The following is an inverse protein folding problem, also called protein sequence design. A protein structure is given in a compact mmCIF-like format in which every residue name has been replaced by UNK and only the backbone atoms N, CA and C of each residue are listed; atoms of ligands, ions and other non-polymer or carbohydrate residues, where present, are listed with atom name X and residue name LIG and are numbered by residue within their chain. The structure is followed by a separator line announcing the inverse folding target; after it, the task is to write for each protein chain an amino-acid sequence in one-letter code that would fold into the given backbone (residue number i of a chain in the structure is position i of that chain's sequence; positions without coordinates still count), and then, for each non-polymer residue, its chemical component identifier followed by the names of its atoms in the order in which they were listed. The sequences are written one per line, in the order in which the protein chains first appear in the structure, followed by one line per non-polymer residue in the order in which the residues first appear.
data_IF_608155955494
#
_entry.id   IF_608155955494
#
_cell.length_a   1.000
_cell.length_b   1.000
_cell.length_c   1.000
_cell.angle_alpha   90.00
_cell.angle_beta   90.00
_cell.angle_gamma   90.00
#
_symmetry.space_group_name_H-M   'P 1'
#
loop_
_entity.id
_entity.type
_entity.pdbx_description
1 polymer ?
#
# COMPACT_ATOMS: atom_id res chain seq x y z
N UNK A 1 29.79 -7.85 -8.09
CA UNK A 1 27.74 -7.99 -8.97
C UNK A 1 26.71 -7.00 -8.14
N UNK A 2 27.58 -6.49 -7.25
CA UNK A 2 26.69 -5.39 -5.90
C UNK A 2 25.84 -3.83 -6.93
N UNK A 3 27.10 -3.63 -8.06
CA UNK A 3 27.30 -2.35 -8.78
C UNK A 3 25.61 -2.36 -9.88
N UNK A 4 25.92 -3.39 -10.44
CA UNK A 4 24.61 -3.93 -11.27
C UNK A 4 23.45 -4.14 -10.37
N UNK A 5 22.98 -4.01 -9.47
CA UNK A 5 21.89 -4.50 -8.73
C UNK A 5 21.62 -2.93 -8.00
N UNK A 6 22.44 -2.34 -7.61
CA UNK A 6 22.17 -0.98 -7.50
C UNK A 6 21.40 0.15 -8.50
N UNK A 7 22.54 -0.19 -9.49
CA UNK A 7 21.76 0.56 -10.72
C UNK A 7 20.42 0.25 -11.35
N UNK A 8 20.02 -1.14 -10.99
CA UNK A 8 18.85 -1.48 -11.14
C UNK A 8 17.60 -0.74 -10.28
N UNK A 9 17.77 -1.20 -9.42
CA UNK A 9 17.17 -0.84 -8.26
C UNK A 9 16.96 0.94 -8.04
N UNK A 10 17.84 1.63 -8.46
CA UNK A 10 17.54 3.29 -8.07
C UNK A 10 16.83 3.33 -9.78
N UNK A 11 17.03 2.43 -10.62
CA UNK A 11 16.31 2.98 -12.21
C UNK A 11 14.98 2.36 -11.53
N UNK A 12 14.15 1.77 -10.98
CA UNK A 12 12.95 1.51 -10.65
C UNK A 12 12.57 1.95 -9.59
N UNK A 13 13.12 2.90 -8.94
CA UNK A 13 12.73 3.35 -8.14
C UNK A 13 12.15 4.91 -8.10
N UNK A 14 12.33 5.32 -8.64
CA UNK A 14 11.94 6.92 -10.02
C UNK A 14 10.28 6.71 -10.11
N UNK A 15 10.30 5.65 -11.48
CA UNK A 15 9.14 5.27 -11.62
C UNK A 15 7.83 5.06 -10.64
N UNK A 16 8.36 4.25 -9.64
CA UNK A 16 7.73 3.71 -8.60
C UNK A 16 6.76 5.17 -8.13
N UNK A 17 7.75 6.06 -7.55
CA UNK A 17 8.11 7.17 -7.06
C UNK A 17 6.91 8.11 -7.73
N UNK A 18 7.23 8.32 -8.69
CA UNK A 18 6.38 8.82 -9.91
C UNK A 18 4.76 8.57 -10.09
N UNK A 19 5.02 7.32 -10.26
CA UNK A 19 3.83 6.60 -9.86
C UNK A 19 2.74 6.83 -8.65
N UNK A 20 3.19 6.77 -7.49
CA UNK A 20 3.05 7.09 -5.99
C UNK A 20 2.58 8.87 -6.15
N UNK A 21 3.17 9.68 -6.65
CA UNK A 21 3.15 10.99 -6.87
C UNK A 21 1.79 11.24 -7.75
N UNK A 22 1.57 10.62 -9.07
CA UNK A 22 0.14 10.84 -9.60
C UNK A 22 -0.93 10.37 -9.02
N UNK A 23 -0.58 9.29 -8.50
CA UNK A 23 -1.87 8.51 -7.74
C UNK A 23 -2.35 9.84 -6.58
N UNK A 24 -1.31 10.55 -5.80
CA UNK A 24 -1.80 11.33 -4.93
C UNK A 24 -2.41 12.42 -5.79
N UNK A 25 -1.81 13.06 -6.83
CA UNK A 25 -2.50 14.14 -7.48
C UNK A 25 -3.93 13.63 -8.08
N UNK A 26 -4.08 12.58 -8.38
CA UNK A 26 -5.53 12.24 -8.65
C UNK A 26 -6.24 12.41 -7.05
N UNK A 27 -5.57 12.07 -5.95
CA UNK A 27 -6.80 11.95 -4.61
C UNK A 27 -7.14 13.50 -4.48
N UNK A 28 -5.48 14.78 -4.86
CA UNK A 28 -6.26 15.88 -4.47
C UNK A 28 -6.84 16.50 -5.16
N UNK A 29 -7.38 16.26 -6.70
CA UNK A 29 -8.35 16.55 -7.83
C UNK A 29 -6.84 17.64 -8.48
N UNK A 30 -6.10 17.32 -8.59
CA UNK A 30 -5.28 18.08 -9.27
C UNK A 30 -5.28 17.40 -10.92
N UNK A 31 -5.38 16.38 -10.87
CA UNK A 31 -5.75 15.71 -12.37
C UNK A 31 -7.71 14.94 -12.21
N UNK A 32 -8.11 15.09 -13.58
CA UNK A 32 -9.27 14.56 -13.28
C UNK A 32 -9.29 13.44 -13.19
N UNK A 33 -10.79 13.09 -12.51
CA UNK A 33 -10.86 11.68 -11.95
C UNK A 33 -12.46 11.27 -12.12
N UNK A 34 -12.80 10.87 -13.47
CA UNK A 34 -14.21 10.44 -13.47
C UNK A 34 -14.29 10.05 -12.28
N UNK A 35 -15.33 10.70 -11.31
CA UNK A 35 -15.91 9.95 -9.74
C UNK A 35 -16.60 9.22 -10.54
N UNK A 36 -17.29 8.50 -11.30
CA UNK A 36 -18.70 7.46 -11.62
C UNK A 36 -17.63 6.00 -11.48
N UNK A 37 -15.99 5.73 -11.32
CA UNK A 37 -15.15 5.05 -11.72
C UNK A 37 -14.90 4.85 -10.16
N UNK A 38 -15.25 5.85 -9.33
CA UNK A 38 -13.92 5.74 -7.51
C UNK A 38 -15.22 4.53 -6.80
N UNK A 39 -14.38 3.44 -6.61
CA UNK A 39 -15.00 2.27 -5.61
C UNK A 39 -14.33 2.56 -4.15
N UNK A 40 -13.35 4.05 -4.01
CA UNK A 40 -12.73 4.03 -2.69
C UNK A 40 -13.17 5.80 -2.40
N UNK A 41 -13.15 6.07 -1.27
CA UNK A 41 -12.73 7.54 -0.91
C UNK A 41 -11.61 7.90 -1.12
N UNK A 42 -11.39 9.31 -1.82
CA UNK A 42 -10.13 10.27 -2.03
C UNK A 42 -8.98 9.98 -1.19
N UNK A 43 -9.40 9.61 0.41
CA UNK A 43 -8.34 9.97 1.28
C UNK A 43 -7.45 8.08 1.02
N UNK A 44 -8.19 7.54 0.33
CA UNK A 44 -7.58 6.18 0.87
C UNK A 44 -6.69 5.69 -0.90
N UNK A 45 -7.30 6.17 -1.64
CA UNK A 45 -6.66 6.61 -3.03
C UNK A 45 -5.33 7.40 -2.39
N UNK A 46 -5.76 8.53 -2.17
CA UNK A 46 -4.48 9.18 -1.21
C UNK A 46 -2.86 8.33 -0.54
N UNK A 47 -3.72 7.75 0.49
CA UNK A 47 -2.75 6.79 0.89
C UNK A 47 -2.54 5.73 0.24
N UNK A 48 -2.76 5.09 -0.77
CA UNK A 48 -2.54 4.19 -1.59
C UNK A 48 -1.22 4.96 -2.65
N UNK A 49 -1.33 6.02 -2.77
CA UNK A 49 -0.50 6.38 -3.78
C UNK A 49 1.02 6.99 -2.73
N UNK A 50 0.78 6.86 -1.52
CA UNK A 50 1.81 7.41 -0.76
C UNK A 50 2.54 6.10 0.01
N UNK A 51 1.72 5.27 -0.49
CA UNK A 51 3.02 3.44 0.40
C UNK A 51 3.64 3.54 -1.09
N UNK A 52 2.75 4.12 -2.29
CA UNK A 52 4.01 3.71 -3.48
C UNK A 52 5.63 4.65 -3.92
N UNK A 53 4.99 5.73 -3.38
CA UNK A 53 6.52 7.06 -2.89
C UNK A 53 7.11 6.32 -1.90
N UNK A 54 6.38 5.61 -0.60
CA UNK A 54 7.54 5.64 -0.02
C UNK A 54 8.28 4.13 -0.02
N UNK A 55 7.47 3.24 -1.04
CA UNK A 55 8.00 2.10 -1.64
C UNK A 55 9.10 2.55 -2.60
N UNK A 56 9.25 3.84 -3.15
CA UNK A 56 10.47 4.10 -4.21
C UNK A 56 11.40 4.85 -3.55
N UNK A 57 10.81 5.77 -2.74
CA UNK A 57 12.03 6.19 -1.50
C UNK A 57 12.93 5.08 -1.09
N UNK A 58 12.20 4.01 -0.48
CA UNK A 58 12.94 2.77 0.22
C UNK A 58 13.69 2.47 -1.04
N UNK A 59 13.69 2.33 -2.09
CA UNK A 59 14.64 1.69 -3.20
C UNK A 59 15.11 2.77 -3.97
N UNK A 60 15.42 3.87 -3.75
CA UNK A 60 16.31 5.05 -4.06
C UNK A 60 17.53 5.19 -2.39
N UNK A 61 16.95 4.69 -1.22
CA UNK A 61 17.98 5.31 0.06
C UNK A 61 19.10 3.88 0.23
N UNK A 62 18.22 2.76 -0.25
CA UNK A 62 19.75 1.59 0.34
C UNK A 62 19.41 1.01 1.12
N UNK A 63 19.44 -0.40 1.02
CA UNK A 63 18.49 -1.69 1.65
C UNK A 63 19.32 -1.18 3.28
N UNK A 64 20.37 -0.52 3.92
CA UNK A 64 20.98 -0.69 5.18
C UNK A 64 21.11 0.63 5.65
N UNK A 65 19.73 1.62 5.76
CA UNK A 65 19.89 2.88 6.36
C UNK A 65 18.56 2.62 7.10
N UNK A 66 19.09 3.75 8.52
CA UNK A 66 17.70 3.86 9.38
C UNK A 66 16.82 4.91 8.97
N UNK A 67 16.86 5.34 7.75
CA UNK A 67 15.80 5.90 6.97
C UNK A 67 14.86 5.28 6.19
N UNK A 68 15.37 3.84 5.86
CA UNK A 68 14.83 2.68 4.82
C UNK A 68 13.71 1.72 6.27
N UNK A 69 14.47 1.41 7.54
CA UNK A 69 13.60 1.18 8.05
C UNK A 69 12.44 2.08 8.73
N UNK A 70 12.74 3.16 8.56
CA UNK A 70 11.52 3.89 9.21
C UNK A 70 10.24 4.24 7.38
N UNK A 71 10.73 4.15 6.75
CA UNK A 71 10.02 4.01 5.26
C UNK A 71 9.53 2.07 5.37
N UNK A 72 9.77 1.55 6.15
CA UNK A 72 9.02 0.10 6.06
C UNK A 72 8.40 -0.03 7.23
N UNK A 73 8.74 0.99 7.98
CA UNK A 73 7.27 0.81 9.30
C UNK A 73 6.03 2.02 8.49
N UNK A 74 6.48 2.48 7.99
CA UNK A 74 5.37 3.42 7.65
C UNK A 74 4.62 2.89 6.49
N UNK A 75 5.61 2.23 5.81
CA UNK A 75 4.77 1.50 4.40
C UNK A 75 4.02 0.30 4.95
N UNK A 76 4.27 -0.68 6.28
CA UNK A 76 3.73 -1.12 7.15
C UNK A 76 2.00 -0.61 7.51
N UNK A 77 2.00 0.45 8.17
CA UNK A 77 1.63 1.60 8.93
C UNK A 77 0.07 1.69 7.34
N UNK A 78 0.71 2.41 6.44
CA UNK A 78 -0.22 2.48 5.29
C UNK A 78 -0.91 0.95 4.82
N UNK A 79 -0.21 -0.20 4.12
CA UNK A 79 -0.94 -1.41 4.24
C UNK A 79 -1.59 -1.76 4.80
N UNK A 80 -1.56 -1.39 6.43
CA UNK A 80 -2.45 -1.79 7.60
C UNK A 80 -3.99 -0.79 7.49
N UNK A 81 -3.97 0.34 7.29
CA UNK A 81 -4.99 1.36 7.54
C UNK A 81 -5.84 0.77 5.97
N UNK A 82 -5.08 0.67 4.67
CA UNK A 82 -5.84 0.68 3.30
C UNK A 82 -6.32 -0.81 4.10
N UNK A 83 -5.50 -2.15 4.23
CA UNK A 83 -6.24 -3.43 4.27
C UNK A 83 -7.56 -3.27 5.64
N UNK A 84 -7.32 -2.75 6.59
CA UNK A 84 -8.78 -2.51 7.56
C UNK A 84 -9.81 -1.94 6.92
N UNK A 85 -9.20 -0.70 5.92
CA UNK A 85 -10.58 0.04 5.58
C UNK A 85 -11.25 -1.19 4.45
N UNK A 86 -10.67 -1.77 3.90
CA UNK A 86 -11.13 -2.57 2.86
C UNK A 86 -12.24 -3.70 3.59
N UNK A 87 -11.19 -4.17 4.16
CA UNK A 87 -11.96 -5.04 5.15
C UNK A 87 -12.92 -5.15 6.26
N UNK A 88 -13.17 -3.46 6.53
CA UNK A 88 -14.65 -3.27 7.55
C UNK A 88 -15.55 -2.52 6.30
N UNK A 89 -14.93 -1.57 5.50
CA UNK A 89 -15.83 -0.85 4.95
C UNK A 89 -16.20 -0.90 3.67
N UNK A 90 -15.04 -1.72 3.02
CA UNK A 90 -15.24 -2.13 1.43
C UNK A 90 -16.93 -2.89 1.05
N UNK A 91 -17.06 -1.87 -0.10
CA UNK A 91 -18.98 -2.10 -0.41
C UNK A 91 -18.68 -3.96 -1.20
N UNK A 92 -19.35 -4.65 -0.99
CA UNK A 92 -19.26 -6.05 -1.46
C UNK A 92 -19.40 -6.63 -3.47
N UNK A 93 -19.78 -5.23 -3.45
CA UNK A 93 -19.33 -4.93 -5.37
C UNK A 93 -18.03 -4.90 -5.75
N UNK A 94 -16.68 -4.46 -4.70
CA UNK A 94 -16.10 -3.78 -5.13
C UNK A 94 -14.41 -4.94 -4.90
N UNK A 95 -15.15 -6.16 -4.26
CA UNK A 95 -14.37 -7.32 -4.37
C UNK A 95 -14.38 -8.23 -5.78
N UNK A 96 -13.49 -7.47 -6.71
CA UNK A 96 -13.11 -8.85 -7.93
C UNK A 96 -11.94 -9.52 -7.71
N UNK A 97 -12.75 -10.54 -8.10
CA UNK A 97 -12.20 -12.24 -8.35
C UNK A 97 -12.00 -12.85 -6.93
N UNK A 98 -11.70 -14.76 -6.92
CA UNK A 98 -12.64 -15.20 -5.96
C UNK A 98 -12.52 -16.78 -6.81
N UNK A 99 -12.74 -18.07 -6.23
CA UNK A 99 -12.92 -18.93 -6.55
C UNK A 99 -14.25 -19.37 -7.14
N UNK A 100 -14.69 -19.71 -8.45
CA UNK A 100 -15.61 -19.92 -9.19
C UNK A 100 -16.15 -20.54 -9.05
N UNK A 101 -15.69 -21.64 -8.25
CA UNK A 101 -16.21 -23.02 -7.71
C UNK A 101 -16.97 -22.44 -6.54
N UNK A 102 -16.54 -21.62 -5.49
CA UNK A 102 -17.53 -21.01 -4.38
C UNK A 102 -18.32 -19.88 -4.90
N UNK A 103 -19.59 -19.87 -3.89
CA UNK A 103 -20.21 -18.92 -3.81
C UNK A 103 -19.60 -17.30 -3.56
N UNK A 104 -20.50 -16.38 -3.92
CA UNK A 104 -19.95 -15.11 -3.74
C UNK A 104 -20.09 -14.58 -2.70
N UNK A 105 -20.92 -14.78 -1.67
CA UNK A 105 -21.29 -14.49 -0.64
C UNK A 105 -19.70 -15.30 0.46
N UNK A 106 -19.37 -16.38 0.09
CA UNK A 106 -18.16 -16.88 0.65
C UNK A 106 -16.90 -16.25 0.33
N UNK A 107 -16.56 -15.79 -0.92
CA UNK A 107 -15.52 -15.24 -1.68
C UNK A 107 -15.49 -13.82 -0.90
N UNK A 108 -16.34 -13.02 -0.34
CA UNK A 108 -16.31 -11.55 -0.17
C UNK A 108 -16.06 -11.68 1.16
N UNK A 109 -16.69 -12.80 2.04
CA UNK A 109 -15.84 -13.14 3.40
C UNK A 109 -14.65 -13.73 3.43
N UNK A 110 -14.43 -14.23 3.27
CA UNK A 110 -12.87 -14.62 2.61
C UNK A 110 -11.98 -13.65 2.39
N UNK A 111 -12.31 -12.71 1.30
CA UNK A 111 -11.59 -11.58 1.07
C UNK A 111 -11.51 -10.65 1.94
N UNK A 112 -12.69 -10.53 3.01
CA UNK A 112 -12.50 -9.24 4.15
C UNK A 112 -11.68 -9.94 5.52
N UNK A 113 -11.65 -11.05 5.55
CA UNK A 113 -10.83 -12.11 6.53
C UNK A 113 -9.20 -11.65 5.96
N UNK A 114 -9.04 -11.83 4.70
CA UNK A 114 -7.47 -11.68 4.63
C UNK A 114 -7.26 -10.22 4.55
N UNK A 115 -8.34 -9.37 3.83
CA UNK A 115 -7.81 -7.55 4.26
C UNK A 115 -7.52 -7.58 5.96
N UNK A 116 -8.53 -8.02 6.53
CA UNK A 116 -8.38 -7.82 7.83
C UNK A 116 -6.98 -8.67 9.10
N UNK A 117 -6.94 -9.64 8.76
CA UNK A 117 -6.03 -10.46 9.05
C UNK A 117 -4.40 -9.94 8.57
N UNK A 118 -4.16 -9.42 7.32
CA UNK A 118 -3.59 -9.00 6.64
C UNK A 118 -2.81 -7.76 7.30
N UNK A 119 -4.17 -6.80 7.59
CA UNK A 119 -3.98 -5.29 7.87
C UNK A 119 -3.30 -4.98 9.69
N UNK A 120 -3.95 -6.51 10.20
CA UNK A 120 -3.36 -6.75 11.66
C UNK A 120 -2.17 -7.09 11.70
N UNK A 121 -1.35 -8.05 10.80
CA UNK A 121 -0.11 -8.61 10.82
C UNK A 121 0.86 -7.16 10.21
N UNK A 122 0.36 -6.35 9.37
CA UNK A 122 0.77 -5.16 8.73
C UNK A 122 1.47 -3.90 10.01
N UNK A 123 0.12 -4.03 10.61
CA UNK A 123 0.25 -2.95 12.15
C UNK A 123 0.98 -3.90 13.09
N UNK A 124 0.77 -4.73 13.61
CA UNK A 124 1.88 -5.50 14.49
C UNK A 124 3.30 -5.25 13.98
N UNK A 125 3.66 -5.84 13.18
CA UNK A 125 4.87 -5.58 12.35
C UNK A 125 5.19 -3.86 12.33
N UNK A 126 4.52 -2.99 11.93
CA UNK A 126 4.96 -1.53 12.10
C UNK A 126 5.12 -1.54 13.68
N UNK A 127 4.26 -1.38 14.83
CA UNK A 127 4.29 -1.61 15.65
C UNK A 127 6.00 -1.98 15.91
N UNK A 128 6.14 -3.16 16.21
CA UNK A 128 7.44 -3.36 16.16
C UNK A 128 8.89 -2.84 16.08
N UNK A 129 8.15 -2.59 14.18
CA UNK A 129 9.40 -1.57 13.84
C UNK A 129 9.79 -0.10 14.69
N UNK A 130 8.64 0.29 14.41
CA UNK A 130 8.53 1.52 15.39
C UNK A 130 9.05 1.12 16.93
N UNK A 131 8.99 0.68 17.84
CA UNK A 131 9.71 0.01 18.86
C UNK A 131 11.16 0.05 18.43
N UNK A 132 11.64 -1.16 17.79
CA UNK A 132 13.33 -1.25 17.45
C UNK A 132 13.82 0.18 17.42
N UNK A 133 13.35 1.09 16.69
CA UNK A 133 13.44 2.26 16.28
C UNK A 133 14.04 3.18 16.84
N UNK A 134 13.26 2.86 17.98
CA UNK A 134 13.49 4.18 19.76
C UNK A 134 13.97 3.47 20.51
N UNK A 135 14.12 2.25 20.60
CA UNK A 135 15.18 1.74 21.70
C UNK A 135 16.70 1.78 20.90
#
# INVERSE_FOLDING_TARGET
MEGKKRKLRVRLGWPVTGLGLAVIALALGLLPLDGSNLNAPKWIIGMSGAVFVIGGLMMLSGEDTRFNNMMAALLLTGLGLIGGWIGIFGADEDFSGGLSFLPEAVNISLARGLFGIGALICLLLAAYAFKKQFE
#
